data_IF_435537965226
#
_entry.id   IF_435537965226
#
_cell.length_a   1.000
_cell.length_b   1.000
_cell.length_c   1.000
_cell.angle_alpha   90.00
_cell.angle_beta   90.00
_cell.angle_gamma   90.00
#
_symmetry.space_group_name_H-M   'P 1'
#
loop_
_entity.id
_entity.type
_entity.pdbx_description
1 polymer ?
#
# COMPACT_ATOMS: atom_id res chain seq x y z
N UNK A 1 16.80 -22.78 -4.75
CA UNK A 1 17.37 -21.53 -3.97
C UNK A 1 15.81 -20.35 -4.07
N UNK A 2 15.16 -20.29 -2.96
CA UNK A 2 14.24 -19.19 -2.87
C UNK A 2 14.79 -17.80 -2.84
N UNK A 3 14.25 -17.18 -4.36
CA UNK A 3 14.70 -16.04 -4.19
C UNK A 3 14.28 -14.68 -3.24
N UNK A 4 15.05 -13.47 -2.86
CA UNK A 4 14.41 -12.88 -2.18
C UNK A 4 14.50 -11.21 -2.70
N UNK A 5 13.87 -10.50 -2.74
CA UNK A 5 13.79 -9.49 -2.93
C UNK A 5 13.64 -8.27 -2.07
N UNK A 6 14.79 -7.63 -1.43
CA UNK A 6 14.65 -6.73 -0.26
C UNK A 6 14.76 -5.11 -0.98
N UNK A 7 13.75 -4.59 -0.56
CA UNK A 7 13.59 -2.81 -0.93
C UNK A 7 13.79 -1.59 0.65
N UNK A 8 13.77 -1.12 0.29
CA UNK A 8 13.62 0.57 1.46
C UNK A 8 12.28 1.30 1.40
N UNK A 9 11.59 1.51 2.26
CA UNK A 9 10.21 2.70 2.02
C UNK A 9 10.43 3.42 2.56
N UNK A 10 10.46 4.79 2.75
CA UNK A 10 10.34 5.53 3.52
C UNK A 10 8.88 5.48 4.26
N UNK A 11 9.00 5.82 5.93
CA UNK A 11 8.70 5.62 6.96
C UNK A 11 7.39 7.30 7.09
N UNK A 12 5.70 7.28 6.77
CA UNK A 12 5.41 8.38 6.59
C UNK A 12 4.28 8.56 8.07
N UNK A 13 3.79 9.60 8.49
CA UNK A 13 2.78 9.99 9.79
C UNK A 13 1.49 9.39 9.91
N UNK A 14 1.16 9.03 8.31
CA UNK A 14 -0.03 8.32 8.13
C UNK A 14 0.34 6.91 8.70
N UNK A 15 1.65 6.45 8.25
CA UNK A 15 1.63 4.40 8.17
C UNK A 15 1.03 4.13 10.11
N UNK A 16 1.10 5.08 11.13
CA UNK A 16 1.16 4.84 12.17
C UNK A 16 0.05 5.19 12.98
N UNK A 17 -0.39 4.45 13.82
CA UNK A 17 -1.31 5.11 14.89
C UNK A 17 -0.65 5.59 15.86
N UNK A 18 -1.40 6.41 16.87
CA UNK A 18 -0.91 6.40 18.23
C UNK A 18 0.10 5.84 19.06
N UNK A 19 -0.06 4.47 18.74
CA UNK A 19 0.75 3.46 19.24
C UNK A 19 1.87 2.70 18.73
N UNK A 20 1.60 2.58 17.11
CA UNK A 20 2.39 2.10 16.46
C UNK A 20 1.99 1.78 15.20
N UNK A 21 3.04 1.23 13.81
CA UNK A 21 2.51 0.63 12.78
C UNK A 21 1.00 0.57 12.64
N UNK A 22 0.24 0.99 11.56
CA UNK A 22 -0.88 0.36 11.80
C UNK A 22 -0.76 -0.81 10.39
N UNK A 23 -2.09 -1.58 10.73
CA UNK A 23 -1.96 -3.48 10.26
C UNK A 23 -2.53 -2.65 8.07
N UNK A 24 -3.18 -1.93 8.24
CA UNK A 24 -3.52 -1.24 6.76
C UNK A 24 -1.90 -0.75 6.21
N UNK A 25 -0.77 -0.33 6.89
CA UNK A 25 0.09 0.51 6.18
C UNK A 25 1.03 -1.42 5.87
N UNK A 26 1.19 -1.88 6.67
CA UNK A 26 2.00 -3.46 6.41
C UNK A 26 0.69 -4.27 5.53
N UNK A 27 0.29 -3.94 5.46
CA UNK A 27 -0.78 -4.56 4.55
C UNK A 27 -0.19 -4.04 2.92
N UNK A 28 -0.78 -2.59 3.02
CA UNK A 28 -0.19 -1.95 1.68
C UNK A 28 1.61 -2.19 1.51
N UNK A 29 2.40 -2.64 2.46
CA UNK A 29 3.41 -2.86 1.60
C UNK A 29 3.96 -4.14 1.44
N UNK A 30 2.72 -5.47 1.91
CA UNK A 30 3.06 -6.60 1.32
C UNK A 30 2.44 -6.83 -0.08
N UNK A 31 1.44 -6.22 -0.67
CA UNK A 31 1.29 -6.08 -1.82
C UNK A 31 2.27 -5.27 -2.61
N UNK A 32 2.64 -4.06 -2.29
CA UNK A 32 3.75 -3.64 -3.31
C UNK A 32 4.58 -4.25 -2.98
N UNK A 33 5.61 -5.03 -1.68
CA UNK A 33 6.42 -6.04 -2.05
C UNK A 33 6.05 -7.57 -3.15
N UNK A 34 4.98 -7.86 -2.85
CA UNK A 34 4.60 -8.91 -4.23
C UNK A 34 4.87 -8.32 -5.28
N UNK A 35 4.34 -7.16 -5.68
CA UNK A 35 4.07 -6.49 -7.29
C UNK A 35 5.44 -6.34 -7.36
N UNK A 36 6.44 -5.90 -6.61
CA UNK A 36 8.23 -5.60 -6.92
C UNK A 36 8.62 -7.31 -6.99
N UNK A 37 7.95 -8.22 -6.19
CA UNK A 37 8.50 -9.40 -6.44
C UNK A 37 8.13 -10.33 -8.04
N UNK A 38 7.31 -9.79 -8.21
CA UNK A 38 7.09 -10.57 -9.78
C UNK A 38 7.42 -9.72 -10.50
N UNK A 39 7.74 -8.23 -10.50
CA UNK A 39 8.62 -7.36 -11.83
C UNK A 39 10.02 -7.97 -11.61
N UNK A 40 10.54 -8.33 -10.55
CA UNK A 40 11.95 -8.80 -10.54
C UNK A 40 12.43 -9.89 -10.87
N UNK A 41 11.51 -11.34 -10.69
CA UNK A 41 11.79 -12.82 -10.93
C UNK A 41 10.91 -13.07 -11.84
N UNK A 42 9.47 -12.62 -12.30
CA UNK A 42 8.54 -13.11 -13.11
C UNK A 42 7.99 -12.41 -14.27
N UNK A 43 6.91 -11.65 -14.07
CA UNK A 43 6.20 -10.68 -14.73
C UNK A 43 5.80 -9.51 -14.19
N UNK A 44 5.61 -8.06 -14.13
CA UNK A 44 5.11 -7.39 -14.11
C UNK A 44 3.60 -7.49 -13.52
N UNK A 45 3.23 -7.10 -12.07
CA UNK A 45 1.52 -8.09 -11.74
C UNK A 45 0.69 -7.13 -13.15
N UNK A 46 0.88 -6.15 -13.72
CA UNK A 46 -0.07 -5.85 -14.54
C UNK A 46 -0.37 -6.99 -16.08
N UNK A 47 1.00 -6.89 -16.38
CA UNK A 47 1.52 -8.04 -17.51
C UNK A 47 0.74 -9.69 -16.75
N UNK A 48 0.80 -10.01 -15.66
CA UNK A 48 0.31 -11.10 -15.36
C UNK A 48 -1.00 -11.53 -15.74
N UNK A 49 -1.83 -10.15 -15.13
CA UNK A 49 -3.03 -9.67 -15.37
C UNK A 49 -3.56 -9.67 -16.81
N UNK A 50 -3.07 -9.26 -17.81
CA UNK A 50 -3.36 -8.55 -19.34
C UNK A 50 -3.29 -9.35 -19.87
N UNK A 51 -1.78 -9.74 -19.58
CA UNK A 51 -1.11 -10.74 -20.77
C UNK A 51 -1.36 -12.03 -20.62
N UNK A 52 -1.37 -12.74 -19.36
CA UNK A 52 -1.00 -14.13 -19.06
C UNK A 52 -2.66 -14.47 -18.22
N UNK A 53 -3.79 -13.59 -18.61
CA UNK A 53 -4.95 -13.98 -17.84
C UNK A 53 -4.89 -14.57 -16.36
N UNK A 54 -3.93 -13.74 -15.71
CA UNK A 54 -3.75 -14.43 -14.30
C UNK A 54 -3.61 -13.53 -13.21
N UNK A 55 -4.90 -13.76 -12.10
CA UNK A 55 -4.82 -12.55 -11.17
C UNK A 55 -5.08 -13.97 -10.06
N UNK A 56 -4.50 -12.80 -8.44
CA UNK A 56 -4.32 -13.65 -7.41
C UNK A 56 -5.29 -13.13 -6.14
N UNK A 57 -5.98 -13.69 -5.35
CA UNK A 57 -6.90 -13.02 -4.35
C UNK A 57 -6.42 -13.38 -2.93
N UNK A 58 -6.50 -12.54 -2.06
CA UNK A 58 -5.82 -13.05 -0.76
C UNK A 58 -6.99 -13.62 -0.25
N UNK A 59 -6.00 -14.88 0.43
CA UNK A 59 -7.01 -15.99 0.88
C UNK A 59 -6.58 -15.54 2.59
N UNK A 60 -5.39 -15.56 2.67
CA UNK A 60 -5.46 -15.24 4.37
C UNK A 60 -4.11 -13.99 4.58
N UNK A 61 -4.29 -13.60 5.62
CA UNK A 61 -3.31 -12.39 6.33
C UNK A 61 -3.02 -12.74 7.55
N UNK A 62 -1.65 -13.28 7.64
CA UNK A 62 -1.26 -13.04 8.96
C UNK A 62 0.03 -11.70 9.50
N UNK A 63 -0.40 -11.32 10.09
CA UNK A 63 0.52 -9.97 10.67
C UNK A 63 0.82 -10.48 12.46
N UNK A 64 2.15 -10.69 12.36
CA UNK A 64 2.65 -10.67 13.72
C UNK A 64 3.74 -9.38 13.97
N UNK A 65 3.35 -8.44 14.91
CA UNK A 65 4.60 -7.68 15.64
C UNK A 65 5.28 -8.07 16.06
N UNK A 66 6.49 -7.80 15.85
CA UNK A 66 7.91 -8.11 16.70
C UNK A 66 8.21 -7.00 17.86
N UNK A 67 7.72 -5.91 17.21
CA UNK A 67 8.34 -4.43 18.09
C UNK A 67 7.17 -3.76 18.03
N UNK A 68 5.65 -4.38 18.73
CA UNK A 68 4.91 -3.12 19.17
C UNK A 68 4.69 -2.13 19.54
N UNK A 69 5.99 -1.75 20.09
CA UNK A 69 6.55 -0.77 20.58
C UNK A 69 7.15 0.77 19.41
N UNK A 70 7.19 0.26 18.33
CA UNK A 70 7.84 0.57 16.82
C UNK A 70 6.74 2.01 16.20
N UNK A 71 6.99 3.41 17.09
CA UNK A 71 5.99 4.06 16.20
C UNK A 71 7.27 5.20 15.66
N UNK A 72 6.39 6.19 14.94
CA UNK A 72 6.91 6.69 14.09
C UNK A 72 8.38 7.67 14.23
N UNK A 73 8.72 7.95 15.54
CA UNK A 73 9.94 9.04 15.96
C UNK A 73 11.06 7.57 15.73
N UNK A 74 10.95 6.41 15.79
CA UNK A 74 12.13 5.65 16.23
C UNK A 74 12.86 5.14 14.64
N UNK A 75 12.03 5.18 13.77
CA UNK A 75 12.77 4.39 12.29
C UNK A 75 12.48 5.72 11.39
N UNK A 76 13.17 6.26 10.53
CA UNK A 76 12.57 7.59 9.15
C UNK A 76 12.23 5.88 7.68
N UNK A 77 12.81 5.11 8.13
CA UNK A 77 12.99 4.18 7.15
C UNK A 77 12.48 2.80 7.53
N UNK A 78 11.64 1.85 6.36
CA UNK A 78 11.42 0.16 6.40
C UNK A 78 12.11 -0.10 5.78
N UNK A 79 13.08 -1.32 5.97
CA UNK A 79 13.07 -2.60 5.20
C UNK A 79 12.32 -3.51 4.79
N UNK A 80 11.88 -3.75 3.82
CA UNK A 80 11.13 -5.29 3.40
C UNK A 80 11.52 -6.01 2.71
N UNK A 81 11.88 -7.18 2.99
CA UNK A 81 12.28 -8.52 2.70
C UNK A 81 11.06 -9.47 2.14
N UNK A 82 11.11 -9.98 1.37
CA UNK A 82 9.54 -10.47 0.09
C UNK A 82 10.88 -11.70 -0.32
N UNK A 83 9.98 -12.38 0.24
CA UNK A 83 9.90 -14.08 0.17
C UNK A 83 8.42 -14.89 -0.91
N UNK A 84 8.46 -15.77 -1.41
CA UNK A 84 7.63 -16.28 -2.06
C UNK A 84 7.80 -17.74 -2.85
N UNK A 85 6.76 -18.67 -2.33
CA UNK A 85 6.98 -19.85 -2.70
C UNK A 85 5.55 -20.08 -3.26
N UNK A 86 5.15 -20.75 -4.11
CA UNK A 86 4.31 -21.20 -5.15
C UNK A 86 4.14 -23.18 -4.33
N UNK A 87 2.91 -23.17 -4.38
CA UNK A 87 2.17 -24.92 -4.32
C UNK A 87 2.43 -25.74 -5.75
N UNK A 88 3.04 -27.30 -5.62
CA UNK A 88 3.67 -28.09 -6.81
C UNK A 88 2.71 -27.40 -8.17
N UNK A 89 1.48 -27.40 -7.42
CA UNK A 89 0.47 -27.50 -8.60
C UNK A 89 -0.02 -25.61 -9.76
N UNK A 90 0.85 -24.43 -8.69
CA UNK A 90 0.98 -23.16 -9.16
C UNK A 90 -0.49 -23.02 -8.44
N UNK A 91 -1.59 -23.71 -7.70
CA UNK A 91 -3.08 -22.85 -7.38
C UNK A 91 -2.98 -21.89 -6.44
N UNK A 92 -1.78 -22.29 -5.37
CA UNK A 92 -1.37 -21.11 -4.52
C UNK A 92 -0.56 -20.99 -4.55
N UNK A 93 -0.15 -19.54 -3.64
CA UNK A 93 1.55 -18.24 -3.60
C UNK A 93 1.32 -18.53 -2.26
N UNK A 94 2.48 -18.46 -1.45
CA UNK A 94 2.48 -18.16 -0.07
C UNK A 94 3.50 -17.08 -0.14
N UNK A 95 3.87 -15.28 0.56
CA UNK A 95 4.08 -15.14 0.40
C UNK A 95 4.77 -14.63 2.03
N UNK A 96 6.03 -14.52 2.52
CA UNK A 96 6.26 -14.16 3.92
C UNK A 96 7.01 -12.55 3.09
N UNK A 97 6.84 -11.77 4.48
CA UNK A 97 7.45 -10.64 4.55
C UNK A 97 8.03 -9.87 5.85
N UNK A 98 9.53 -9.82 5.86
CA UNK A 98 10.14 -9.62 7.35
C UNK A 98 10.12 -7.99 7.15
N UNK A 99 9.91 -7.21 7.81
CA UNK A 99 9.92 -5.41 8.06
C UNK A 99 10.83 -5.38 9.14
N UNK A 100 11.93 -4.45 8.82
CA UNK A 100 12.55 -4.40 9.99
C UNK A 100 13.10 -3.25 9.57
N UNK A 101 13.63 -2.26 11.17
CA UNK A 101 14.21 -1.20 11.05
C UNK A 101 15.67 -1.19 10.92
N UNK A 102 16.46 -0.41 11.01
CA UNK A 102 18.28 -0.56 11.35
C UNK A 102 18.75 -1.15 12.31
N UNK A 103 17.75 -1.22 13.63
CA UNK A 103 18.58 -1.33 14.67
C UNK A 103 17.57 -3.04 15.21
N UNK A 104 16.89 -3.22 14.44
CA UNK A 104 15.52 -4.72 15.11
C UNK A 104 14.63 -4.91 14.13
N UNK A 105 13.96 -6.19 13.75
CA UNK A 105 12.75 -6.26 13.52
C UNK A 105 11.98 -6.27 14.48
N UNK A 106 10.61 -5.26 13.14
CA UNK A 106 9.30 -4.51 13.46
C UNK A 106 8.22 -5.43 13.64
N UNK A 107 8.22 -6.48 12.27
CA UNK A 107 6.72 -7.19 12.14
C UNK A 107 6.98 -8.37 11.06
N UNK A 108 6.42 -8.86 10.76
CA UNK A 108 6.63 -10.54 9.88
C UNK A 108 5.04 -10.34 8.95
N UNK A 109 4.83 -10.53 7.72
CA UNK A 109 3.15 -10.43 7.64
C UNK A 109 3.41 -11.91 6.72
N UNK A 110 2.52 -12.90 6.95
CA UNK A 110 2.33 -14.06 5.69
C UNK A 110 1.42 -13.86 5.05
N UNK A 111 1.20 -13.99 3.97
CA UNK A 111 -0.08 -14.14 3.01
C UNK A 111 -0.79 -15.56 2.14
N UNK A 112 -1.51 -15.75 2.29
CA UNK A 112 -1.68 -17.06 0.89
C UNK A 112 -2.27 -16.56 -0.01
N UNK A 113 -2.37 -16.53 -1.38
CA UNK A 113 -3.02 -16.41 -2.40
C UNK A 113 -3.58 -17.31 -3.41
N UNK A 114 -4.72 -17.50 -3.71
CA UNK A 114 -4.84 -18.48 -4.42
C UNK A 114 -4.96 -17.44 -6.30
N UNK A 115 -4.49 -18.65 -6.77
CA UNK A 115 -4.21 -18.12 -8.36
C UNK A 115 -5.49 -18.29 -8.84
N UNK A 116 -6.06 -17.40 -9.74
CA UNK A 116 -7.15 -17.55 -10.84
C UNK A 116 -6.99 -17.16 -12.36
N UNK A 117 -7.61 -17.80 -13.17
CA UNK A 117 -7.66 -17.76 -14.31
C UNK A 117 -8.86 -16.48 -14.38
N UNK A 118 -8.15 -15.34 -15.44
CA UNK A 118 -9.46 -14.45 -15.44
C UNK A 118 -9.73 -14.98 -17.26
N UNK A 119 -11.48 -15.03 -17.25
CA UNK A 119 -11.58 -15.72 -18.36
C UNK A 119 -11.62 -14.55 -19.34
N UNK A 120 -12.03 -13.00 -19.13
CA UNK A 120 -12.69 -12.03 -20.04
C UNK A 120 -11.64 -11.56 -19.22
N UNK A 121 -10.95 -10.09 -19.82
CA UNK A 121 -9.91 -9.36 -18.82
C UNK A 121 -11.16 -8.27 -18.48
N UNK A 122 -12.31 -7.75 -19.44
CA UNK A 122 -13.32 -6.70 -19.12
C UNK A 122 -14.16 -6.69 -17.73
N UNK A 123 -14.08 -8.72 -17.35
CA UNK A 123 -14.65 -8.35 -15.91
C UNK A 123 -13.84 -8.05 -14.88
N UNK A 124 -12.44 -7.55 -15.06
CA UNK A 124 -11.37 -7.00 -14.29
C UNK A 124 -11.94 -5.55 -14.56
N UNK A 125 -12.61 -5.12 -15.67
CA UNK A 125 -12.80 -3.23 -15.52
C UNK A 125 -14.26 -3.22 -14.88
N UNK A 126 -13.67 -2.08 -13.85
CA UNK A 126 -14.71 -1.80 -13.37
C UNK A 126 -15.74 -0.74 -14.76
N UNK A 127 -16.27 -1.15 -15.71
CA UNK A 127 -17.47 -0.25 -16.35
C UNK A 127 -18.28 0.31 -15.05
N UNK A 128 -18.98 1.67 -15.61
CA UNK A 128 -19.56 2.51 -14.57
C UNK A 128 -21.07 1.59 -14.07
N UNK A 129 -20.34 0.52 -13.00
CA UNK A 129 -21.55 -0.17 -12.62
C UNK A 129 -22.13 0.47 -11.78
N UNK A 130 -23.96 0.18 -11.74
CA UNK A 130 -24.76 0.79 -10.79
C UNK A 130 -24.10 0.68 -9.46
N UNK A 131 -24.24 1.12 -8.10
CA UNK A 131 -23.91 1.18 -6.61
C UNK A 131 -24.00 -0.60 -6.14
N UNK A 132 -25.23 -1.44 -6.90
CA UNK A 132 -25.95 -2.41 -5.98
C UNK A 132 -24.60 -3.61 -6.92
N UNK A 133 -23.67 -3.49 -8.11
CA UNK A 133 -22.74 -4.43 -8.33
C UNK A 133 -21.32 -4.04 -7.72
N UNK A 134 -20.91 -2.88 -7.01
CA UNK A 134 -19.89 -2.41 -6.76
C UNK A 134 -19.69 -3.45 -4.82
N UNK A 135 -20.97 -4.51 -4.58
CA UNK A 135 -20.52 -5.14 -3.38
C UNK A 135 -19.54 -6.15 -3.61
N UNK A 136 -19.72 -6.58 -5.30
CA UNK A 136 -18.79 -7.91 -5.48
C UNK A 136 -17.57 -7.43 -5.56
N UNK A 137 -17.10 -6.25 -6.60
CA UNK A 137 -15.64 -5.73 -6.58
C UNK A 137 -14.82 -5.20 -5.26
N UNK A 138 -15.90 -4.32 -4.13
CA UNK A 138 -15.81 -4.53 -3.12
C UNK A 138 -15.17 -5.31 -2.64
N UNK A 139 -15.82 -6.73 -2.19
CA UNK A 139 -15.57 -7.77 -1.62
C UNK A 139 -14.17 -8.38 -2.64
N UNK A 140 -13.57 -8.13 -3.49
CA UNK A 140 -12.66 -8.56 -3.97
C UNK A 140 -11.20 -7.35 -3.48
N UNK A 141 -11.73 -6.02 -3.15
CA UNK A 141 -10.72 -5.23 -2.98
C UNK A 141 -10.28 -5.39 -1.50
N UNK A 142 -8.78 -5.21 -1.33
CA UNK A 142 -8.19 -5.33 -0.13
C UNK A 142 -8.55 -4.73 1.38
N UNK A 143 -9.60 -3.74 0.61
CA UNK A 143 -10.53 -2.90 1.13
C UNK A 143 -10.93 -4.20 2.98
N UNK A 144 -11.92 -4.94 2.28
CA UNK A 144 -12.35 -5.64 3.31
C UNK A 144 -11.76 -6.69 3.95
N UNK A 145 -10.41 -7.13 3.90
CA UNK A 145 -10.07 -7.72 4.88
C UNK A 145 -9.15 -6.62 5.73
N UNK A 146 -8.77 -5.35 5.59
CA UNK A 146 -8.06 -4.19 6.11
C UNK A 146 -9.52 -4.21 7.35
N UNK A 147 -10.52 -3.75 6.96
CA UNK A 147 -11.76 -3.53 8.32
C UNK A 147 -10.89 -4.91 9.57
N UNK A 148 -11.78 -5.99 9.52
CA UNK A 148 -11.19 -7.03 10.33
C UNK A 148 -9.79 -6.90 11.22
N UNK A 149 -9.11 -6.89 10.12
CA UNK A 149 -7.67 -6.80 11.00
C UNK A 149 -7.53 -5.45 11.71
N UNK A 150 -8.31 -4.47 11.41
CA UNK A 150 -7.84 -3.55 12.06
C UNK A 150 -8.86 -3.37 13.29
N UNK A 151 -9.95 -4.08 13.32
CA UNK A 151 -11.25 -4.29 14.59
C UNK A 151 -10.47 -5.15 15.28
N UNK A 152 -10.56 -6.45 14.55
CA UNK A 152 -9.41 -7.29 15.54
C UNK A 152 -8.09 -6.68 16.71
N UNK A 153 -7.21 -5.98 16.27
CA UNK A 153 -6.19 -5.11 16.85
C UNK A 153 -6.83 -3.96 17.88
N UNK A 154 -7.83 -3.35 17.63
CA UNK A 154 -8.37 -2.41 18.07
C UNK A 154 -9.77 -3.27 20.09
N UNK A 155 -9.42 -4.68 19.01
CA UNK A 155 -9.84 -5.24 20.17
C UNK A 155 -8.62 -5.44 20.98
N UNK A 156 -7.86 -5.87 20.48
CA UNK A 156 -6.67 -6.42 21.45
C UNK A 156 -5.70 -5.40 22.00
N UNK A 157 -5.59 -4.56 21.38
CA UNK A 157 -4.89 -2.95 22.01
C UNK A 157 -5.54 -2.21 22.85
N UNK A 158 -7.02 -2.03 22.61
CA UNK A 158 -7.90 -1.49 23.53
C UNK A 158 -8.36 -1.47 24.96
N UNK A 159 -7.42 -2.40 25.24
CA UNK A 159 -7.00 -2.51 26.37
C UNK A 159 -6.74 -1.34 27.70
N UNK A 160 -7.29 -0.85 28.80
CA UNK A 160 -6.94 0.15 29.31
C UNK A 160 -5.13 -0.08 30.19
N UNK A 161 -4.34 0.83 29.99
CA UNK A 161 -3.16 0.23 30.37
C UNK A 161 -1.45 0.26 29.57
N UNK A 162 -2.49 0.20 28.55
CA UNK A 162 -0.93 0.39 27.05
C UNK A 162 -0.28 1.21 27.58
N UNK A 163 0.72 1.76 27.33
CA UNK A 163 1.79 3.18 27.29
C UNK A 163 1.98 3.79 25.63
N UNK A 164 0.96 4.50 25.64
CA UNK A 164 1.20 5.70 24.37
C UNK A 164 2.49 5.68 24.36
N UNK A 165 3.13 6.04 22.32
CA UNK A 165 4.19 5.94 22.57
C UNK A 165 5.21 6.72 23.39
N UNK A 166 5.28 6.72 24.69
CA UNK A 166 6.91 7.40 25.28
C UNK A 166 8.13 7.82 24.09
N UNK A 167 7.94 9.29 23.51
CA UNK A 167 9.28 9.50 23.49
C UNK A 167 10.06 9.43 24.00
N UNK A 168 10.77 8.68 23.75
CA UNK A 168 12.03 8.05 24.02
C UNK A 168 13.26 8.72 24.11
N UNK A 169 13.39 9.48 25.92
CA UNK A 169 13.94 10.89 25.94
C UNK A 169 15.36 11.11 24.96
N UNK A 170 15.96 11.97 25.01
CA UNK A 170 17.27 11.65 24.31
C UNK A 170 18.22 11.31 24.63
N UNK A 171 18.75 9.59 24.60
CA UNK A 171 19.77 9.06 25.33
C UNK A 171 20.49 9.83 25.10
N UNK A 172 21.55 10.22 26.43
CA UNK A 172 22.50 11.14 26.77
C UNK A 172 24.13 10.07 25.47
N UNK A 173 24.05 10.10 24.88
CA UNK A 173 25.27 9.67 23.77
C UNK A 173 26.48 9.90 24.91
N UNK A 174 26.95 8.61 25.60
CA UNK A 174 28.08 9.12 26.31
C UNK A 174 29.39 8.69 24.97
N UNK A 175 29.93 10.26 25.27
CA UNK A 175 31.30 10.03 25.29
C UNK A 175 32.32 9.21 24.24
N UNK A 176 33.06 9.71 23.16
CA UNK A 176 33.79 10.90 22.91
C UNK A 176 34.89 11.02 21.47
N UNK A 177 35.76 11.56 21.28
CA UNK A 177 36.00 13.33 21.34
C UNK A 177 35.84 14.00 20.09
N UNK A 178 35.60 15.38 20.24
CA UNK A 178 35.99 16.41 19.68
C UNK A 178 35.53 16.94 18.42
N UNK A 179 34.95 17.62 18.55
CA UNK A 179 34.64 19.19 18.23
C UNK A 179 35.31 19.49 16.74
N UNK A 180 34.85 19.73 15.35
CA UNK A 180 34.96 20.39 14.89
C UNK A 180 33.07 21.72 14.66
N UNK A 181 33.44 22.95 15.43
CA UNK A 181 32.63 23.60 15.76
C UNK A 181 31.32 24.03 14.40
N UNK A 182 30.23 23.51 14.38
CA UNK A 182 29.28 23.94 13.80
C UNK A 182 28.23 25.30 13.98
N UNK A 183 28.29 26.20 13.32
CA UNK A 183 27.66 27.35 13.40
C UNK A 183 26.06 26.81 13.26
N UNK A 184 24.98 27.16 14.67
CA UNK A 184 24.00 26.98 14.20
C UNK A 184 23.27 28.00 12.76
N UNK A 185 22.50 27.40 11.71
CA UNK A 185 21.90 27.90 10.56
C UNK A 185 20.99 29.59 11.20
N UNK A 186 21.43 30.49 10.62
CA UNK A 186 20.05 31.26 10.81
C UNK A 186 18.50 31.14 10.60
N UNK A 187 17.85 31.30 11.46
CA UNK A 187 16.15 31.50 10.97
C UNK A 187 15.83 31.30 9.35
N UNK A 188 15.85 30.26 8.60
CA UNK A 188 15.26 30.41 7.22
C UNK A 188 13.58 31.04 7.71
N UNK A 189 13.90 32.56 7.43
CA UNK A 189 12.75 33.43 6.96
C UNK A 189 11.72 32.83 5.74
N UNK A 190 10.86 32.02 5.95
CA UNK A 190 10.31 31.79 4.49
C UNK A 190 9.56 32.63 4.87
N UNK A 191 9.63 33.65 3.07
CA UNK A 191 8.79 34.69 2.42
C UNK A 191 7.70 33.63 2.23
N UNK A 192 6.20 34.22 2.18
CA UNK A 192 4.81 34.15 1.95
C UNK A 192 4.85 34.26 -0.04
N UNK A 193 5.28 33.18 -0.72
CA UNK A 193 5.01 33.11 -1.69
C UNK A 193 4.03 34.03 -2.31
N UNK A 194 3.28 34.29 -2.93
CA UNK A 194 2.33 35.51 -3.76
C UNK A 194 1.70 34.55 -4.49
N UNK A 195 0.09 34.29 -3.72
CA UNK A 195 -0.88 32.93 -4.24
C UNK A 195 -1.66 33.58 -5.43
N UNK A 196 -1.26 33.17 -6.69
CA UNK A 196 -1.72 33.76 -7.86
C UNK A 196 -2.91 32.85 -8.52
N UNK A 197 -4.14 33.08 -8.10
CA UNK A 197 -4.95 32.59 -8.37
C UNK A 197 -5.54 32.37 -9.92
N UNK A 198 -5.44 31.21 -9.93
CA UNK A 198 -5.82 30.45 -11.53
C UNK A 198 -6.93 31.49 -11.87
N UNK A 199 -7.35 32.23 -13.12
CA UNK A 199 -8.16 32.51 -13.89
C UNK A 199 -8.63 31.52 -14.58
N UNK A 200 -10.41 31.62 -14.14
CA UNK A 200 -10.86 30.40 -14.90
C UNK A 200 -11.23 30.70 -16.15
N UNK A 201 -11.26 30.00 -17.31
CA UNK A 201 -11.30 30.54 -18.41
C UNK A 201 -13.44 30.08 -18.99
N UNK A 202 -13.83 31.08 -18.74
CA UNK A 202 -15.31 30.97 -19.02
C UNK A 202 -15.65 30.49 -20.43
N UNK A 203 -16.13 29.49 -21.05
CA UNK A 203 -17.13 29.54 -21.81
C UNK A 203 -17.45 30.10 -23.19
N UNK A 204 -16.65 28.84 -24.32
CA UNK A 204 -16.87 28.78 -25.54
C UNK A 204 -17.19 27.26 -26.14
N UNK A 205 -18.53 26.66 -25.95
CA UNK A 205 -19.06 25.81 -26.96
C UNK A 205 -20.05 25.74 -27.37
N UNK A 206 -20.42 26.17 -28.27
CA UNK A 206 -21.45 25.83 -29.11
C UNK A 206 -22.04 24.10 -29.00
N UNK A 207 -23.50 24.14 -28.98
CA UNK A 207 -24.11 22.90 -29.33
C UNK A 207 -23.95 21.93 -30.25
N UNK A 208 -23.07 20.95 -30.11
CA UNK A 208 -23.23 19.90 -31.86
C UNK A 208 -24.62 19.69 -31.77
N UNK A 209 -25.25 19.99 -33.18
CA UNK A 209 -26.63 19.35 -33.47
C UNK A 209 -26.09 17.88 -34.09
N UNK A 210 -26.58 17.36 -33.52
CA UNK A 210 -27.32 15.80 -34.12
C UNK A 210 -27.67 16.00 -35.14
N UNK A 211 -27.16 15.39 -36.11
CA UNK A 211 -27.99 15.35 -37.21
C UNK A 211 -28.44 13.55 -37.41
N UNK A 212 -29.50 13.35 -36.80
CA UNK A 212 -30.21 11.96 -36.74
C UNK A 212 -30.37 12.01 -38.51
N UNK A 213 -30.06 10.93 -39.62
CA UNK A 213 -30.10 10.46 -40.53
C UNK A 213 -31.14 9.58 -40.54
N UNK A 214 -32.10 9.42 -41.02
CA UNK A 214 -32.99 8.19 -41.50
C UNK A 214 -32.84 6.93 -42.39
N UNK A 215 -32.62 5.86 -42.05
CA UNK A 215 -32.32 5.38 -43.98
C UNK A 215 -33.84 5.05 -43.75
N UNK A 216 -33.95 5.09 -45.26
CA UNK A 216 -34.79 5.02 -46.57
C UNK A 216 -34.95 3.70 -46.63
N UNK A 217 -36.23 2.69 -46.06
CA UNK A 217 -36.07 1.25 -46.39
C UNK A 217 -36.49 1.33 -48.13
N UNK A 218 -35.71 0.64 -48.63
CA UNK A 218 -35.88 0.23 -50.18
C UNK A 218 -36.83 -1.07 -50.48
N UNK A 219 -37.97 -0.63 -51.27
CA UNK A 219 -38.72 -1.43 -52.23
C UNK A 219 -38.41 -2.35 -52.27
N UNK A 220 -37.91 -3.12 -52.54
CA UNK A 220 -38.43 -4.55 -53.75
C UNK A 220 -38.89 -5.88 -53.23
#
# INVERSE_FOLDING_TARGET
MASETVFREPLWTTQFSPLQLRPRALSDLAINGFARYLAEHLVPFPALVHKHGTAVVVRSLRLDYVAPDLCFAHAPWLDVGVRMTASVRGEWLGITLDYRTDDRPAARARLVLRVLTVADPDSLSAHSLTRSRCEVADRWSFIGMIEPATTARERTFGIPGLPACRRRPPGRSSTGPQSHGFLPAPPVRLRPLPYSHPRSPHSGREPIRLRTRHPRGNRR
#
